data_IF_603417795649
#
_entry.id   IF_603417795649
#
_cell.length_a   1.000
_cell.length_b   1.000
_cell.length_c   1.000
_cell.angle_alpha   90.00
_cell.angle_beta   90.00
_cell.angle_gamma   90.00
#
_symmetry.space_group_name_H-M   'P 1'
#
loop_
_entity.id
_entity.type
_entity.pdbx_description
1 polymer ?
#
# COMPACT_ATOMS: atom_id res chain seq x y z
N UNK A 1 -17.22 -5.70 10.95
CA UNK A 1 -16.53 -6.57 11.23
C UNK A 1 -15.31 -6.70 11.35
N UNK A 2 -14.23 -7.11 12.24
CA UNK A 2 -13.12 -7.47 12.17
C UNK A 2 -12.54 -8.70 10.91
N UNK A 3 -13.71 -9.59 10.74
CA UNK A 3 -12.98 -10.73 9.38
C UNK A 3 -13.12 -9.97 7.99
N UNK A 4 -14.38 -8.89 7.95
CA UNK A 4 -14.35 -8.42 6.78
C UNK A 4 -12.82 -6.99 6.75
N UNK A 5 -12.66 -6.74 7.73
CA UNK A 5 -11.13 -6.20 7.78
C UNK A 5 -9.94 -6.48 7.13
N UNK A 6 -10.11 -8.16 7.84
CA UNK A 6 -9.11 -9.03 7.76
C UNK A 6 -8.75 -9.09 6.16
N UNK A 7 -9.88 -9.46 5.28
CA UNK A 7 -9.89 -9.86 4.40
C UNK A 7 -9.64 -8.69 3.69
N UNK A 8 -10.23 -7.91 3.99
CA UNK A 8 -9.94 -6.17 2.85
C UNK A 8 -8.10 -6.08 2.52
N UNK A 9 -7.64 -6.35 4.13
CA UNK A 9 -6.39 -6.05 4.29
C UNK A 9 -4.95 -7.37 3.78
N UNK A 10 -5.87 -8.24 3.74
CA UNK A 10 -5.61 -9.59 3.12
C UNK A 10 -4.16 -10.19 3.77
N UNK A 11 -3.38 -9.41 3.76
CA UNK A 11 -1.61 -9.68 4.34
C UNK A 11 -1.61 -9.59 5.45
N UNK A 12 -2.24 -9.09 6.35
CA UNK A 12 -2.68 -9.20 7.91
C UNK A 12 -2.86 -10.36 8.44
N UNK A 13 -2.42 -10.87 9.71
CA UNK A 13 -2.90 -11.92 10.32
C UNK A 13 -4.47 -11.58 10.96
N UNK A 14 -5.32 -12.25 10.62
CA UNK A 14 -6.76 -11.86 10.93
C UNK A 14 -6.36 -11.60 12.49
N UNK A 15 -6.00 -12.28 13.26
CA UNK A 15 -5.86 -12.23 15.44
C UNK A 15 -5.44 -10.80 15.43
N UNK A 16 -4.41 -10.16 14.98
CA UNK A 16 -3.81 -8.93 14.64
C UNK A 16 -5.12 -7.88 14.03
N UNK A 17 -5.44 -8.51 13.52
CA UNK A 17 -6.89 -7.23 12.89
C UNK A 17 -7.79 -7.20 13.77
N UNK A 18 -8.82 -8.11 14.62
CA UNK A 18 -9.14 -8.66 15.80
C UNK A 18 -8.66 -7.79 17.05
N UNK A 19 -7.09 -7.94 17.39
CA UNK A 19 -6.86 -7.47 18.15
C UNK A 19 -7.08 -5.84 18.48
N UNK A 20 -5.90 -5.14 17.29
CA UNK A 20 -6.21 -3.78 17.10
C UNK A 20 -7.60 -3.06 17.25
N UNK A 21 -8.61 -3.68 16.67
CA UNK A 21 -9.97 -3.58 16.37
C UNK A 21 -10.73 -2.98 17.49
N UNK A 22 -10.13 -4.74 18.19
CA UNK A 22 -10.95 -4.73 19.67
C UNK A 22 -10.12 -3.40 21.06
N UNK A 23 -8.90 -3.06 20.83
CA UNK A 23 -8.40 -2.08 21.19
C UNK A 23 -8.63 -1.04 21.90
N UNK A 24 -8.78 -0.66 19.74
CA UNK A 24 -9.37 0.91 19.41
C UNK A 24 -11.25 1.14 19.54
N UNK A 25 -11.97 0.00 19.80
CA UNK A 25 -13.40 0.25 20.27
C UNK A 25 -13.59 1.34 21.36
N UNK A 26 -12.98 0.94 22.56
CA UNK A 26 -12.93 1.33 24.01
C UNK A 26 -12.63 2.37 24.90
N UNK A 27 -11.80 3.34 23.21
CA UNK A 27 -11.05 4.52 23.72
C UNK A 27 -11.65 5.67 22.72
N UNK A 28 -11.71 5.16 21.43
CA UNK A 28 -11.84 5.98 19.86
C UNK A 28 -13.05 5.62 18.98
N UNK A 29 -13.05 5.89 18.37
CA UNK A 29 -14.00 5.70 16.95
C UNK A 29 -13.50 6.05 15.63
N UNK A 30 -14.42 5.50 14.65
CA UNK A 30 -13.37 5.98 13.08
C UNK A 30 -13.31 7.50 12.80
N UNK A 31 -14.65 7.83 13.37
CA UNK A 31 -14.38 9.45 12.38
C UNK A 31 -13.46 10.21 13.67
N UNK A 32 -13.15 9.79 15.03
CA UNK A 32 -12.62 10.86 15.51
C UNK A 32 -10.98 10.19 14.89
N UNK A 33 -10.48 9.15 14.74
CA UNK A 33 -9.28 8.42 13.86
C UNK A 33 -8.99 9.15 12.71
N UNK A 34 -10.36 9.81 11.79
CA UNK A 34 -10.00 10.04 10.51
C UNK A 34 -10.04 11.51 10.60
N UNK A 35 -10.34 12.57 11.68
CA UNK A 35 -10.32 13.96 12.01
C UNK A 35 -9.04 13.72 12.52
N UNK A 36 -7.96 13.13 13.29
CA UNK A 36 -7.45 13.04 14.37
C UNK A 36 -6.00 13.08 12.77
N UNK A 37 -6.42 12.20 11.91
CA UNK A 37 -5.56 11.77 10.94
C UNK A 37 -5.53 13.41 9.92
N UNK A 38 -6.88 13.37 9.33
CA UNK A 38 -6.72 14.71 8.95
C UNK A 38 -6.05 16.23 8.85
N UNK A 39 -6.61 16.62 10.27
CA UNK A 39 -5.97 17.46 11.03
C UNK A 39 -4.42 17.80 11.06
N UNK A 40 -3.46 16.20 11.21
CA UNK A 40 -2.44 16.08 11.16
C UNK A 40 -1.63 16.40 9.72
N UNK A 41 -2.30 15.95 8.68
CA UNK A 41 -1.72 16.52 6.90
C UNK A 41 -1.15 17.26 7.11
N UNK A 42 -1.40 18.57 7.16
CA UNK A 42 -0.95 19.84 6.75
C UNK A 42 0.45 20.07 7.84
N UNK A 43 0.15 19.91 9.14
CA UNK A 43 1.04 20.27 10.11
C UNK A 43 2.33 19.10 9.71
N UNK A 44 1.86 17.85 9.46
CA UNK A 44 3.07 16.54 9.03
C UNK A 44 4.02 16.77 8.05
N UNK A 45 3.19 17.23 6.99
CA UNK A 45 3.43 17.59 5.38
C UNK A 45 4.63 18.91 5.84
N UNK A 46 3.89 20.32 6.57
CA UNK A 46 4.79 20.74 6.49
C UNK A 46 6.76 20.75 7.63
N UNK A 47 5.84 19.69 8.75
CA UNK A 47 7.23 19.46 9.45
C UNK A 47 8.55 18.16 8.47
N UNK A 48 7.47 17.48 8.11
CA UNK A 48 8.54 16.48 7.15
C UNK A 48 9.32 17.42 5.48
N UNK A 49 8.43 17.91 4.88
CA UNK A 49 8.86 17.98 3.71
C UNK A 49 8.29 19.75 3.48
N UNK A 50 8.70 20.69 3.74
CA UNK A 50 8.72 21.80 3.78
C UNK A 50 7.45 22.34 2.25
N UNK A 51 7.22 22.87 2.00
CA UNK A 51 6.46 23.03 0.65
C UNK A 51 5.61 22.38 -0.44
N UNK A 52 5.75 20.88 0.05
CA UNK A 52 5.15 19.68 -0.57
C UNK A 52 3.77 20.48 -0.46
N UNK A 53 3.24 20.79 0.49
CA UNK A 53 1.50 20.74 0.51
C UNK A 53 1.06 22.09 -0.40
N UNK A 54 1.84 23.08 -0.73
CA UNK A 54 2.16 24.07 -2.00
C UNK A 54 1.35 23.37 -3.19
N UNK A 55 2.78 22.79 -3.73
CA UNK A 55 2.83 22.00 -5.10
C UNK A 55 1.53 20.91 -4.96
N UNK A 56 1.01 20.53 -4.06
CA UNK A 56 0.05 19.40 -4.21
C UNK A 56 -1.51 20.42 -3.88
N UNK A 57 -1.86 21.00 -3.81
CA UNK A 57 -2.82 22.18 -3.90
C UNK A 57 -3.57 21.75 -5.23
N UNK A 58 -2.62 22.64 -6.08
CA UNK A 58 -3.48 23.00 -7.12
C UNK A 58 -3.94 21.10 -8.03
N UNK A 59 -3.15 20.38 -7.74
CA UNK A 59 -3.62 18.65 -8.15
C UNK A 59 -4.93 18.07 -7.89
N UNK A 60 -5.57 18.96 -6.98
CA UNK A 60 -6.50 18.32 -6.24
C UNK A 60 -7.59 17.74 -6.87
N UNK A 61 -8.14 18.46 -8.00
CA UNK A 61 -8.94 18.38 -9.30
C UNK A 61 -8.73 17.08 -9.62
N UNK A 62 -7.02 17.08 -10.53
CA UNK A 62 -6.71 16.33 -11.50
C UNK A 62 -6.72 15.10 -10.71
N UNK A 63 -6.39 14.81 -9.35
CA UNK A 63 -6.15 13.50 -8.82
C UNK A 63 -7.78 12.79 -8.39
N UNK A 64 -8.52 13.70 -8.46
CA UNK A 64 -10.30 13.52 -8.12
C UNK A 64 -10.96 12.89 -9.29
N UNK A 65 -10.39 13.50 -10.49
CA UNK A 65 -10.45 12.55 -11.46
C UNK A 65 -10.21 11.61 -12.20
N UNK A 66 -9.30 11.06 -11.50
CA UNK A 66 -8.55 9.92 -11.78
C UNK A 66 -9.29 8.99 -10.65
N UNK A 67 -9.81 9.54 -9.09
CA UNK A 67 -10.82 8.84 -8.42
C UNK A 67 -11.99 8.17 -9.00
N UNK A 68 -12.65 9.17 -9.89
CA UNK A 68 -14.09 9.08 -10.49
C UNK A 68 -14.27 8.13 -11.55
N UNK A 69 -12.90 8.74 -12.65
CA UNK A 69 -12.58 7.47 -13.79
C UNK A 69 -13.08 6.10 -13.30
N UNK A 70 -13.08 5.13 -12.64
CA UNK A 70 -12.82 3.90 -12.29
C UNK A 70 -13.88 3.66 -11.49
N UNK A 71 -14.42 2.20 -11.25
CA UNK A 71 -15.48 1.54 -10.55
C UNK A 71 -15.14 1.13 -9.23
N UNK A 72 -15.77 0.96 -8.17
CA UNK A 72 -15.02 0.47 -6.65
C UNK A 72 -15.34 -0.51 -6.51
N UNK A 73 -16.10 -1.89 -7.36
CA UNK A 73 -16.76 -3.01 -7.17
C UNK A 73 -15.58 -4.06 -6.74
N UNK A 74 -15.43 -4.55 -5.86
CA UNK A 74 -14.19 -5.18 -4.91
C UNK A 74 -12.65 -4.49 -5.24
N UNK A 75 -13.15 -3.30 -4.70
CA UNK A 75 -12.20 -2.65 -4.00
C UNK A 75 -12.92 -1.27 -2.59
N UNK A 76 -12.76 -2.56 -1.56
CA UNK A 76 -13.04 -1.87 -0.04
C UNK A 76 -12.79 -0.85 0.41
N UNK A 77 -11.10 -0.70 0.29
CA UNK A 77 -10.36 0.16 0.68
C UNK A 77 -10.66 1.36 -0.22
N UNK A 78 -9.99 1.08 -1.41
CA UNK A 78 -11.02 2.46 -2.02
C UNK A 78 -11.86 3.05 -2.15
N UNK A 79 -12.82 2.16 -1.64
CA UNK A 79 -14.44 2.49 -1.91
C UNK A 79 -15.02 3.33 -0.54
N UNK A 80 -14.14 3.10 0.44
CA UNK A 80 -13.95 3.53 1.90
C UNK A 80 -13.59 4.56 1.94
N UNK A 81 -12.49 4.83 1.59
CA UNK A 81 -11.90 6.28 1.13
C UNK A 81 -12.47 7.35 0.34
N UNK A 82 -13.27 6.61 -1.06
CA UNK A 82 -13.79 7.47 -1.88
C UNK A 82 -15.00 8.27 -1.25
N UNK A 83 -15.20 7.73 -0.29
CA UNK A 83 -16.57 7.66 0.25
C UNK A 83 -16.83 8.92 1.21
N UNK A 84 -15.61 9.41 1.53
CA UNK A 84 -15.40 10.32 2.38
C UNK A 84 -15.62 11.58 2.18
N UNK A 85 -15.94 12.90 2.76
CA UNK A 85 -16.04 14.13 2.33
C UNK A 85 -14.90 14.51 1.89
N UNK A 86 -14.36 14.96 0.62
CA UNK A 86 -14.29 16.20 -0.29
C UNK A 86 -13.58 17.54 0.49
N UNK A 87 -12.63 18.15 1.23
CA UNK A 87 -12.93 19.34 1.90
C UNK A 87 -12.41 20.47 0.34
N UNK A 88 -13.56 20.83 0.31
CA UNK A 88 -13.31 21.73 -0.92
C UNK A 88 -12.45 23.17 -0.39
N UNK A 89 -12.89 23.66 0.95
CA UNK A 89 -11.98 24.47 1.62
C UNK A 89 -10.57 24.33 1.92
N UNK A 90 -9.68 22.89 1.80
CA UNK A 90 -8.56 22.84 1.63
C UNK A 90 -8.05 21.89 1.22
N UNK A 91 -7.19 22.60 0.08
CA UNK A 91 -6.84 22.15 -1.57
C UNK A 91 -5.82 20.88 -1.03
N UNK A 92 -4.83 21.64 0.13
CA UNK A 92 -3.93 20.41 0.25
C UNK A 92 -4.17 18.92 1.23
N UNK A 93 -5.33 18.49 1.49
CA UNK A 93 -5.95 17.78 2.45
C UNK A 93 -6.55 17.16 1.41
N UNK A 94 -7.47 17.49 0.23
CA UNK A 94 -8.35 17.15 -0.49
C UNK A 94 -7.54 16.63 -1.30
N UNK A 95 -6.44 17.05 -2.15
CA UNK A 95 -5.14 15.97 -3.07
C UNK A 95 -4.61 15.34 -1.61
N UNK A 96 -4.37 15.23 -0.76
CA UNK A 96 -3.76 14.07 -0.04
C UNK A 96 -4.93 12.73 0.17
N UNK A 97 -5.65 13.24 0.19
CA UNK A 97 -6.94 12.21 0.49
C UNK A 97 -7.28 11.28 -0.84
N UNK A 98 -7.08 12.14 -2.20
CA UNK A 98 -7.43 11.88 -3.61
C UNK A 98 -6.11 10.72 -3.86
N UNK A 99 -5.04 11.13 -3.64
CA UNK A 99 -3.94 10.40 -3.59
C UNK A 99 -4.00 8.98 -2.73
N UNK A 100 -4.66 9.04 -1.89
CA UNK A 100 -4.33 7.94 -0.37
C UNK A 100 -5.56 7.18 -1.22
N UNK A 101 -6.73 7.85 -1.91
CA UNK A 101 -7.61 7.05 -2.66
C UNK A 101 -7.21 6.21 -3.84
N UNK A 102 -6.31 6.56 -4.69
CA UNK A 102 -5.21 6.11 -5.80
C UNK A 102 -4.61 5.25 -5.33
N UNK A 103 -3.57 5.64 -4.48
CA UNK A 103 -2.76 4.68 -3.44
C UNK A 103 -3.82 2.92 -2.97
N UNK A 104 -4.95 3.29 -2.01
CA UNK A 104 -5.45 2.01 -1.81
C UNK A 104 -6.21 1.18 -3.07
N UNK A 105 -6.89 2.02 -4.48
CA UNK A 105 -7.23 0.94 -5.60
C UNK A 105 -6.49 0.48 -6.36
N UNK A 106 -5.10 1.02 -5.82
CA UNK A 106 -3.63 -0.42 -6.37
C UNK A 106 -3.59 -0.90 -5.14
N UNK A 107 -3.59 -1.30 -3.83
CA UNK A 107 -3.69 -2.40 -3.20
C UNK A 107 -4.81 -3.12 -3.61
N UNK A 108 -5.90 -2.65 -3.35
CA UNK A 108 -7.09 -3.36 -3.69
C UNK A 108 -7.27 -4.41 -5.03
N UNK A 109 -6.63 -3.81 -6.27
CA UNK A 109 -6.25 -4.39 -7.23
C UNK A 109 -5.36 -5.67 -7.39
N UNK A 110 -4.20 -5.67 -6.16
CA UNK A 110 -3.45 -6.18 -6.50
C UNK A 110 -3.69 -7.26 -5.10
N UNK A 111 -4.87 -6.99 -3.98
CA UNK A 111 -5.38 -8.02 -3.59
C UNK A 111 -6.37 -9.21 -3.98
N UNK A 112 -7.31 -8.33 -5.27
CA UNK A 112 -7.85 -9.50 -6.32
C UNK A 112 -7.25 -9.88 -7.27
N UNK A 113 -6.10 -9.76 -7.60
CA UNK A 113 -5.14 -10.13 -8.39
C UNK A 113 -4.78 -11.83 -7.76
N UNK A 114 -4.00 -11.53 -6.57
CA UNK A 114 -3.69 -12.20 -5.50
C UNK A 114 -4.80 -13.63 -5.06
N UNK A 115 -5.99 -12.94 -4.48
CA UNK A 115 -6.99 -13.84 -4.67
C UNK A 115 -7.24 -14.73 -5.64
N UNK A 116 -7.80 -13.91 -6.96
CA UNK A 116 -7.80 -15.08 -7.95
C UNK A 116 -6.73 -15.96 -8.34
N UNK A 117 -5.60 -15.80 -8.07
CA UNK A 117 -4.02 -16.66 -8.48
C UNK A 117 -4.07 -17.98 -7.39
N UNK A 118 -5.14 -18.03 -5.79
CA UNK A 118 -5.58 -18.74 -4.68
C UNK A 118 -3.98 -18.39 -4.15
N UNK A 119 -3.64 -17.38 -3.94
CA UNK A 119 -2.58 -17.17 -3.35
C UNK A 119 -3.12 -16.53 -1.53
N UNK A 120 -2.46 -17.68 -0.95
CA UNK A 120 -2.91 -17.22 0.94
C UNK A 120 -1.84 -15.91 0.60
N UNK A 121 -2.13 -15.62 2.54
CA UNK A 121 -1.36 -14.11 2.58
C UNK A 121 -0.09 -14.62 3.24
N UNK A 122 0.19 -15.51 3.65
CA UNK A 122 2.08 -16.19 3.32
C UNK A 122 2.68 -15.88 1.80
N UNK A 123 1.52 -17.21 1.03
CA UNK A 123 2.76 -17.08 -0.34
C UNK A 123 3.03 -15.99 -0.67
N UNK A 124 2.02 -14.79 -0.42
CA UNK A 124 2.07 -13.07 -0.84
C UNK A 124 3.26 -12.68 -0.52
N UNK A 125 3.11 -12.51 1.16
CA UNK A 125 4.31 -11.95 1.72
C UNK A 125 5.97 -12.89 1.31
N UNK A 126 5.68 -13.96 0.91
CA UNK A 126 6.83 -14.73 0.42
C UNK A 126 7.45 -14.73 -0.58
N UNK A 127 6.30 -14.16 -1.65
CA UNK A 127 6.62 -13.91 -3.06
C UNK A 127 7.27 -12.15 -2.91
N UNK A 128 6.75 -11.49 -2.40
CA UNK A 128 7.00 -10.64 -1.79
C UNK A 128 8.65 -10.24 -2.14
N UNK A 129 9.99 -11.04 -1.67
CA UNK A 129 11.05 -10.98 -1.70
C UNK A 129 11.89 -10.95 -3.12
N UNK A 130 10.77 -11.10 -4.14
CA UNK A 130 11.41 -10.74 -5.34
C UNK A 130 11.75 -9.35 -5.70
N UNK A 131 11.38 -8.88 -5.05
CA UNK A 131 11.48 -6.97 -5.39
C UNK A 131 11.71 -6.16 -4.41
N UNK A 132 12.24 -6.80 -3.17
CA UNK A 132 13.57 -6.32 -2.01
C UNK A 132 14.70 -7.02 -2.33
N UNK A 133 15.93 -6.27 -1.85
CA UNK A 133 17.03 -6.59 -2.21
C UNK A 133 16.81 -7.20 -1.23
N UNK A 134 17.53 -8.95 -1.86
CA UNK A 134 17.47 -9.94 -1.19
C UNK A 134 18.82 -10.18 -0.07
N UNK A 135 20.01 -9.33 -0.13
CA UNK A 135 20.98 -9.42 1.04
C UNK A 135 20.45 -8.55 2.17
N UNK A 136 19.53 -7.24 2.02
CA UNK A 136 18.84 -7.05 2.93
C UNK A 136 17.55 -7.25 3.92
N UNK A 137 16.95 -8.18 3.00
CA UNK A 137 15.27 -8.02 3.35
C UNK A 137 15.34 -9.78 3.24
N UNK A 138 15.89 -10.62 2.21
CA UNK A 138 15.58 -11.50 1.51
C UNK A 138 16.00 -12.87 2.37
N UNK A 139 16.90 -12.78 3.84
CA UNK A 139 16.94 -14.11 4.34
C UNK A 139 16.41 -13.99 5.35
N UNK A 140 15.47 -13.58 5.60
CA UNK A 140 14.56 -13.54 6.84
C UNK A 140 13.00 -14.16 6.78
N UNK A 141 12.79 -14.00 5.17
CA UNK A 141 11.28 -13.96 5.06
C UNK A 141 10.69 -12.69 5.46
N UNK A 142 11.11 -11.58 5.57
CA UNK A 142 10.71 -10.55 6.83
C UNK A 142 9.25 -10.01 6.51
N UNK A 143 9.14 -10.21 5.48
CA UNK A 143 7.84 -9.43 4.93
C UNK A 143 6.89 -10.42 5.10
N UNK A 144 6.37 -11.94 5.47
CA UNK A 144 6.10 -12.57 5.38
C UNK A 144 5.88 -12.58 7.05
N UNK A 145 6.80 -12.63 7.90
CA UNK A 145 6.70 -12.30 9.17
C UNK A 145 6.37 -11.09 10.29
N UNK A 146 6.59 -10.15 9.38
CA UNK A 146 6.31 -8.75 10.07
C UNK A 146 4.49 -8.58 9.63
N UNK A 147 4.35 -9.81 9.68
CA UNK A 147 2.45 -9.58 9.04
C UNK A 147 1.72 -10.04 10.24
N UNK A 148 2.74 -11.29 11.33
CA UNK A 148 2.36 -11.80 12.08
C UNK A 148 2.54 -13.49 11.82
N UNK A 149 3.02 -13.78 10.64
CA UNK A 149 3.02 -15.11 10.19
C UNK A 149 4.24 -15.66 11.49
N UNK A 150 4.24 -16.53 11.87
CA UNK A 150 4.86 -18.07 12.23
C UNK A 150 5.49 -18.85 11.41
N UNK A 151 6.46 -19.41 12.33
CA UNK A 151 7.43 -20.83 11.72
C UNK A 151 6.66 -21.57 10.97
N UNK A 152 5.65 -22.13 11.89
CA UNK A 152 4.79 -22.86 11.32
C UNK A 152 3.91 -22.45 9.66
N UNK A 153 3.25 -21.38 9.79
CA UNK A 153 2.85 -20.74 8.76
C UNK A 153 3.93 -20.71 7.99
N UNK A 154 5.04 -19.95 7.50
CA UNK A 154 6.18 -20.01 6.69
C UNK A 154 6.10 -20.97 6.64
N UNK A 155 6.27 -22.20 7.38
CA UNK A 155 6.80 -22.98 5.95
C UNK A 155 5.64 -23.81 5.34
N UNK A 156 4.14 -23.83 5.40
CA UNK A 156 2.97 -24.18 5.07
C UNK A 156 2.70 -22.98 3.81
N UNK A 157 3.49 -22.38 3.93
CA UNK A 157 3.32 -20.85 2.83
C UNK A 157 4.54 -21.40 1.32
N UNK A 158 5.95 -22.08 1.99
CA UNK A 158 6.68 -22.63 1.01
C UNK A 158 6.29 -24.01 0.58
N UNK A 159 5.37 -24.77 1.29
CA UNK A 159 4.74 -26.18 0.86
C UNK A 159 4.10 -25.44 -0.37
N UNK A 160 3.07 -24.48 -0.24
CA UNK A 160 2.01 -24.45 -1.44
C UNK A 160 2.86 -23.45 -2.20
N UNK A 161 3.31 -22.88 -2.07
CA UNK A 161 4.55 -22.14 -3.37
C UNK A 161 5.06 -23.18 -4.18
N UNK A 162 5.48 -24.82 -3.94
CA UNK A 162 6.21 -25.31 -4.02
C UNK A 162 5.02 -26.55 -5.25
N UNK A 163 3.81 -26.52 -4.20
CA UNK A 163 2.80 -27.31 -4.90
C UNK A 163 2.20 -26.21 -6.24
N UNK A 164 2.24 -25.10 -6.08
CA UNK A 164 2.19 -24.68 -7.19
C UNK A 164 3.22 -24.33 -8.22
N UNK A 165 4.27 -24.76 -7.99
CA UNK A 165 5.39 -24.74 -9.14
C UNK A 165 6.53 -22.97 -9.15
N UNK A 166 6.37 -22.29 -7.99
CA UNK A 166 6.35 -21.02 -8.15
C UNK A 166 8.06 -21.16 -6.80
N UNK A 167 8.43 -22.06 -6.27
CA UNK A 167 9.35 -22.18 -5.57
C UNK A 167 10.08 -23.12 -5.62
N UNK A 168 11.66 -23.68 -5.01
CA UNK A 168 12.51 -24.97 -4.86
C UNK A 168 12.87 -24.46 -3.40
N UNK A 169 12.29 -25.76 -2.41
CA UNK A 169 12.77 -25.48 -1.17
C UNK A 169 12.51 -24.19 -0.65
N UNK A 170 13.12 -23.20 0.03
CA UNK A 170 12.67 -21.94 0.41
C UNK A 170 13.12 -20.45 -0.28
N UNK A 171 13.23 -20.91 -1.54
CA UNK A 171 13.60 -20.13 -2.61
C UNK A 171 12.57 -19.90 -3.45
N UNK A 172 12.42 -19.24 -4.42
CA UNK A 172 11.56 -18.60 -5.00
C UNK A 172 12.27 -19.02 -6.81
N UNK A 173 11.53 -19.85 -7.49
CA UNK A 173 12.55 -19.58 -8.60
C UNK A 173 12.17 -18.92 -10.02
N UNK A 174 12.66 -19.56 -11.00
CA UNK A 174 12.02 -18.50 -12.06
C UNK A 174 10.95 -18.11 -12.64
N UNK A 175 10.31 -19.53 -12.51
CA UNK A 175 8.25 -19.50 -12.43
C UNK A 175 8.07 -18.57 -11.76
N UNK A 176 8.38 -18.96 -10.38
CA UNK A 176 7.83 -17.55 -9.43
C UNK A 176 8.19 -16.34 -9.57
N UNK A 177 9.82 -15.93 -10.06
CA UNK A 177 9.93 -14.30 -10.30
C UNK A 177 9.29 -14.43 -11.51
N UNK A 178 9.08 -14.77 -12.69
CA UNK A 178 8.61 -13.96 -13.31
C UNK A 178 6.83 -13.86 -13.23
N UNK A 179 5.94 -15.44 -12.53
CA UNK A 179 4.60 -15.01 -12.09
C UNK A 179 4.61 -13.67 -11.12
N UNK A 180 5.41 -13.33 -10.20
CA UNK A 180 5.62 -12.18 -9.30
C UNK A 180 5.23 -10.77 -9.88
N UNK A 181 6.50 -11.14 -11.34
CA UNK A 181 6.51 -9.76 -12.15
C UNK A 181 5.59 -9.20 -12.73
N UNK A 182 4.92 -10.54 -13.31
CA UNK A 182 3.54 -10.65 -14.24
C UNK A 182 2.46 -9.87 -13.45
N UNK A 183 2.40 -10.19 -11.81
CA UNK A 183 0.80 -9.37 -10.90
C UNK A 183 1.24 -8.08 -10.37
N UNK A 184 2.36 -7.69 -10.63
CA UNK A 184 2.32 -6.32 -11.00
C UNK A 184 2.24 -5.76 -11.58
N UNK A 185 2.39 -6.06 -13.04
CA UNK A 185 2.70 -5.73 -14.23
C UNK A 185 0.91 -5.51 -14.43
N UNK A 186 0.85 -6.28 -13.94
CA UNK A 186 -1.15 -6.81 -14.14
C UNK A 186 -1.58 -5.60 -13.53
N UNK A 187 -1.51 -5.25 -11.95
CA UNK A 187 -1.51 -4.54 -10.53
C UNK A 187 -1.90 -3.75 -11.21
N UNK A 188 -0.60 -3.07 -12.16
CA UNK A 188 -0.37 -1.30 -13.20
C UNK A 188 -1.26 -1.48 -14.28
N UNK A 189 -1.24 -2.47 -14.62
CA UNK A 189 -2.60 -2.43 -15.89
C UNK A 189 -3.91 -1.82 -15.69
N UNK A 190 -4.57 -2.64 -14.35
CA UNK A 190 -5.99 -2.66 -13.36
C UNK A 190 -5.75 -0.72 -12.95
N UNK A 191 -4.69 -0.32 -12.75
CA UNK A 191 -4.47 0.87 -11.95
C UNK A 191 -4.10 2.20 -13.05
N UNK A 192 -3.72 1.91 -14.25
CA UNK A 192 -3.47 2.52 -14.99
C UNK A 192 -4.67 3.66 -15.42
N UNK A 193 -6.00 3.04 -15.48
CA UNK A 193 -7.02 4.09 -16.29
C UNK A 193 -7.45 5.32 -14.92
N UNK A 194 -7.14 4.88 -14.07
CA UNK A 194 -7.10 6.44 -13.02
C UNK A 194 -6.32 7.06 -13.54
N UNK A 195 -4.75 6.64 -13.13
CA UNK A 195 -4.04 8.05 -13.90
C UNK A 195 -4.32 8.53 -15.36
N UNK A 196 -4.32 7.91 -16.26
CA UNK A 196 -4.78 8.15 -17.51
C UNK A 196 -5.96 9.81 -17.26
N UNK A 197 -7.06 8.79 -16.51
CA UNK A 197 -8.06 10.66 -16.32
C UNK A 197 -7.03 11.34 -15.58
N UNK A 198 -6.17 11.34 -14.86
CA UNK A 198 -5.15 12.35 -13.88
C UNK A 198 -4.32 13.55 -14.49
N UNK A 199 -4.11 12.17 -16.06
CA UNK A 199 -3.53 12.73 -17.12
C UNK A 199 -2.13 13.50 -16.69
N UNK A 200 -1.05 13.20 -17.68
CA UNK A 200 -0.15 13.10 -18.03
C UNK A 200 0.83 14.44 -17.32
N UNK A 201 0.48 14.98 -17.61
CA UNK A 201 1.07 16.43 -16.72
C UNK A 201 0.77 16.79 -15.63
N UNK A 202 -0.03 16.33 -15.43
CA UNK A 202 -0.61 16.52 -13.42
C UNK A 202 -0.18 15.36 -12.36
N UNK A 203 0.35 13.93 -13.37
CA UNK A 203 1.03 13.09 -12.50
C UNK A 203 2.19 13.35 -12.79
N UNK A 204 3.33 13.86 -14.02
CA UNK A 204 4.64 14.41 -13.54
C UNK A 204 4.64 15.37 -12.62
N UNK A 205 3.71 16.38 -12.25
CA UNK A 205 4.02 17.36 -11.57
C UNK A 205 3.89 16.81 -10.27
N UNK A 206 2.46 15.67 -10.20
CA UNK A 206 2.67 15.00 -8.75
C UNK A 206 3.85 14.28 -8.25
N UNK A 207 5.04 13.80 -9.19
CA UNK A 207 5.83 12.98 -8.78
C UNK A 207 7.11 14.17 -8.90
N UNK A 208 6.99 15.07 -9.75
CA UNK A 208 8.10 16.37 -9.01
C UNK A 208 7.83 16.79 -7.87
N UNK A 209 6.60 16.86 -7.53
CA UNK A 209 6.43 17.57 -6.12
C UNK A 209 6.91 16.52 -4.93
N UNK A 210 6.62 15.01 -4.98
CA UNK A 210 6.93 14.16 -4.13
C UNK A 210 8.57 13.61 -4.27
N UNK A 211 8.70 13.23 -5.12
CA UNK A 211 10.12 12.90 -5.49
C UNK A 211 11.25 13.28 -4.28
N UNK A 212 11.52 14.49 -4.71
CA UNK A 212 12.60 15.54 -4.02
C UNK A 212 12.52 14.99 -2.14
N UNK A 213 11.26 15.00 -1.85
CA UNK A 213 11.18 14.89 -0.40
C UNK A 213 11.41 13.54 0.20
N UNK A 214 11.96 12.16 -0.93
CA UNK A 214 11.96 11.23 -0.55
C UNK A 214 12.75 10.53 0.50
N UNK A 215 14.15 11.27 1.02
CA UNK A 215 14.83 11.12 1.65
C UNK A 215 14.29 11.07 3.12
N UNK A 216 13.24 12.66 3.77
CA UNK A 216 13.29 13.24 4.63
C UNK A 216 11.65 12.27 5.14
N UNK A 217 10.86 11.39 3.93
CA UNK A 217 10.29 10.72 4.33
C UNK A 217 10.39 9.54 5.12
N UNK A 218 11.53 8.64 4.52
CA UNK A 218 12.49 7.59 5.06
C UNK A 218 13.12 7.75 6.25
N UNK A 219 13.58 8.85 6.65
CA UNK A 219 14.33 9.38 7.76
C UNK A 219 13.05 9.50 8.59
N UNK A 220 11.73 10.11 8.62
CA UNK A 220 10.60 10.03 9.52
C UNK A 220 10.09 8.81 9.84
N UNK A 221 10.25 7.83 8.78
CA UNK A 221 9.92 5.99 9.13
C UNK A 221 10.96 5.34 9.86
N UNK A 222 11.60 5.92 9.61
CA UNK A 222 13.33 5.68 10.67
C UNK A 222 12.99 5.89 12.19
N UNK A 223 12.55 7.18 12.55
CA UNK A 223 12.50 7.75 13.42
C UNK A 223 11.01 7.20 13.83
N UNK A 224 10.38 6.49 13.73
CA UNK A 224 9.19 6.06 14.23
C UNK A 224 8.54 4.70 14.45
N UNK A 225 9.35 4.03 13.09
CA UNK A 225 9.06 2.86 12.85
C UNK A 225 10.01 1.82 13.14
N UNK A 226 11.30 2.21 12.76
CA UNK A 226 12.40 1.70 12.57
C UNK A 226 13.00 1.21 11.51
N UNK A 227 14.58 0.98 10.86
CA UNK A 227 15.44 0.99 9.83
C UNK A 227 14.35 0.26 8.50
N UNK A 228 13.85 -1.38 9.30
CA UNK A 228 13.60 -2.35 8.40
C UNK A 228 12.02 -1.84 7.71
N UNK A 229 11.30 -0.61 8.39
CA UNK A 229 10.26 -0.14 7.50
C UNK A 229 10.18 0.29 6.45
N UNK A 230 8.88 -0.32 5.22
CA UNK A 230 9.00 0.81 4.06
C UNK A 230 10.28 -0.25 3.07
N UNK A 231 10.55 -1.22 3.01
CA UNK A 231 11.83 -1.90 2.17
C UNK A 231 11.85 -1.66 0.98
N UNK A 232 10.26 -2.04 0.20
CA UNK A 232 10.54 -1.52 -1.10
C UNK A 232 11.04 -0.09 -1.41
N UNK A 233 11.10 0.72 -0.29
CA UNK A 233 11.08 2.52 -1.10
C UNK A 233 12.58 2.62 -0.58
N UNK A 234 12.97 1.41 0.21
CA UNK A 234 14.53 1.89 0.17
C UNK A 234 15.61 1.84 -1.10
N UNK A 235 14.98 1.43 -2.16
CA UNK A 235 15.59 1.48 -3.74
C UNK A 235 14.71 2.09 -4.30
N UNK A 236 16.06 3.55 -4.64
CA UNK A 236 15.28 4.43 -5.45
C UNK A 236 15.35 3.90 -6.89
N UNK A 237 14.14 3.92 -7.92
CA UNK A 237 13.82 3.07 -9.29
C UNK A 237 15.06 3.67 -9.19
N UNK A 238 15.94 3.78 -10.13
CA UNK A 238 16.89 4.64 -11.46
C UNK A 238 16.04 4.43 -12.63
N UNK A 239 15.19 5.44 -13.11
CA UNK A 239 14.22 5.59 -13.76
C UNK A 239 15.50 5.67 -15.55
#
# INVERSE_FOLDING_TARGET
>A
APAAAAAATYSIDPKIIEMILGLARDVTDTDAICGVRDASVIPGLEAIAPGVGDALAPLAEDLWRGVDAVHFGARPMFSALRAQPRPESAPVLSAWLAANCLRELRGDNHWALCAAADLDPVEVGLLHSVMVDPDEYGSEEWIARSRGNDDDAIARGWDRLRTKGLADGAAINDHGRRFRLDLERRTDELTAPAWQAVGETATVAFCEAIEPHHDAFLARVDGTAGARWMPAMRHRATL
#
